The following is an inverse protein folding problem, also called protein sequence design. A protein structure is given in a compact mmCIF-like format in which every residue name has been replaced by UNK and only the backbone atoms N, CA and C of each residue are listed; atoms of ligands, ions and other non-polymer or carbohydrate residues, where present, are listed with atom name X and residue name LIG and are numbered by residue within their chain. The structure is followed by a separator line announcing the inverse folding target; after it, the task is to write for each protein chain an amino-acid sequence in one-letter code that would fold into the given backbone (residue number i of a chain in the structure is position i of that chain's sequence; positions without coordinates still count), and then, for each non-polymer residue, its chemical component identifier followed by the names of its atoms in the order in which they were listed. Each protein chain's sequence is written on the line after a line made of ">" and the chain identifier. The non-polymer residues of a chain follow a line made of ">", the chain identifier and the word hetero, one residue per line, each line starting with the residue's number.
data_IF_459866673528
#
_entry.id   IF_459866673528
#
_cell.length_a   1.000
_cell.length_b   1.000
_cell.length_c   1.000
_cell.angle_alpha   90.00
_cell.angle_beta   90.00
_cell.angle_gamma   90.00
#
_symmetry.space_group_name_H-M   'P 1'
#
loop_
_entity.id
_entity.type
_entity.pdbx_description
1 polymer ?
#
# COMPACT_ATOMS: atom_id res chain seq x y z
N UNK A 1 10.60 24.40 7.88
CA UNK A 1 10.86 23.43 8.48
C UNK A 1 9.77 22.28 7.45
N UNK A 2 10.42 21.12 6.37
CA UNK A 2 9.24 20.21 6.77
C UNK A 2 8.81 19.50 7.35
N UNK A 3 7.94 19.21 8.23
CA UNK A 3 7.43 18.59 9.08
C UNK A 3 7.78 16.73 8.88
N UNK A 4 8.30 16.47 9.64
CA UNK A 4 8.52 14.99 10.16
C UNK A 4 7.49 14.25 9.91
N UNK A 5 6.35 14.33 10.00
CA UNK A 5 4.94 14.07 9.47
C UNK A 5 5.00 13.72 7.78
N UNK A 6 5.11 14.82 7.40
CA UNK A 6 5.23 14.35 5.62
C UNK A 6 6.00 13.77 4.96
N UNK A 7 7.38 13.93 5.38
CA UNK A 7 8.40 12.91 5.69
C UNK A 7 8.21 11.19 5.94
N UNK A 8 7.74 10.72 7.25
CA UNK A 8 6.61 9.93 7.21
C UNK A 8 5.90 8.80 6.36
N UNK A 9 4.95 9.78 6.16
CA UNK A 9 3.45 9.66 4.85
C UNK A 9 5.00 9.29 3.64
N UNK A 10 5.68 10.22 3.13
CA UNK A 10 6.41 10.27 2.17
C UNK A 10 6.89 8.72 2.14
N UNK A 11 7.56 8.24 3.49
CA UNK A 11 8.40 6.98 3.50
C UNK A 11 7.39 5.76 3.53
N UNK A 12 6.20 5.93 3.88
CA UNK A 12 5.24 4.81 4.07
C UNK A 12 4.45 4.38 2.68
N UNK A 13 4.41 5.42 1.65
CA UNK A 13 3.81 5.55 0.15
C UNK A 13 4.91 4.40 -0.34
N UNK A 14 6.72 5.40 -0.16
CA UNK A 14 7.38 4.45 -1.01
C UNK A 14 8.17 2.92 -0.35
N UNK A 15 7.92 2.68 0.69
CA UNK A 15 7.66 1.65 1.40
C UNK A 15 6.85 0.65 0.94
N UNK A 16 5.58 0.88 0.47
CA UNK A 16 4.49 -0.17 -0.08
C UNK A 16 4.77 0.05 -1.90
N UNK A 17 5.21 0.79 -2.56
CA UNK A 17 5.89 1.16 -3.91
C UNK A 17 7.22 -0.03 -4.04
N UNK A 18 8.27 0.17 -2.97
CA UNK A 18 9.20 -0.93 -3.18
C UNK A 18 9.16 -2.18 -2.92
N UNK A 19 8.15 -2.33 -1.50
CA UNK A 19 7.64 -3.81 -1.45
C UNK A 19 7.11 -4.57 -2.75
N UNK A 20 6.04 -3.61 -3.37
CA UNK A 20 5.18 -4.41 -4.37
C UNK A 20 6.49 -4.46 -5.39
N UNK A 21 7.47 -3.73 -5.76
CA UNK A 21 8.35 -4.23 -7.30
C UNK A 21 9.23 -5.12 -6.46
N UNK A 22 9.74 -5.43 -5.11
CA UNK A 22 10.46 -6.40 -4.90
C UNK A 22 9.42 -8.01 -4.79
N UNK A 23 8.48 -8.09 -4.80
CA UNK A 23 7.40 -8.88 -5.04
C UNK A 23 7.28 -8.86 -6.39
N UNK A 24 7.72 -8.19 -7.33
CA UNK A 24 7.13 -8.56 -8.84
C UNK A 24 5.67 -8.17 -8.91
N UNK A 25 4.82 -7.40 -7.96
CA UNK A 25 3.47 -6.58 -7.98
C UNK A 25 3.08 -5.85 -8.49
N UNK A 26 1.94 -5.14 -8.80
CA UNK A 26 1.95 -3.95 -9.31
C UNK A 26 1.51 -2.85 -8.08
N UNK A 27 2.30 -1.66 -7.56
CA UNK A 27 1.67 -1.15 -6.90
C UNK A 27 0.66 -0.44 -7.17
N UNK A 28 0.33 -0.44 -8.24
CA UNK A 28 -1.23 0.57 -8.61
C UNK A 28 -1.96 -0.57 -8.03
N UNK A 29 -2.03 -1.61 -8.60
CA UNK A 29 -3.05 -2.82 -8.24
C UNK A 29 -3.46 -2.89 -6.90
N UNK A 30 -2.36 -2.95 -6.37
CA UNK A 30 -2.33 -2.93 -4.36
C UNK A 30 -3.05 -1.96 -4.33
N UNK A 31 -2.69 -0.50 -4.55
CA UNK A 31 -3.51 0.61 -4.19
C UNK A 31 -5.15 0.96 -4.58
N UNK A 32 -5.36 0.00 -5.82
CA UNK A 32 -6.89 -0.03 -6.52
C UNK A 32 -7.19 -0.80 -5.33
N UNK A 33 -7.15 -2.36 -5.09
CA UNK A 33 -7.90 -2.97 -4.10
C UNK A 33 -7.92 -2.30 -2.74
N UNK A 34 -6.50 -1.71 -2.39
CA UNK A 34 -6.55 -1.17 -0.82
C UNK A 34 -8.16 -0.06 -0.66
N UNK A 35 -7.66 0.66 -2.00
CA UNK A 35 -9.21 2.08 -1.65
C UNK A 35 -10.46 0.91 -1.60
N UNK A 36 -10.89 0.00 -2.70
CA UNK A 36 -11.83 -0.95 -2.56
C UNK A 36 -12.25 -1.19 -1.82
N UNK A 37 -11.86 -1.90 -0.43
CA UNK A 37 -11.39 -2.16 0.35
C UNK A 37 -12.02 -1.04 1.75
N UNK A 38 -11.71 -0.28 1.40
CA UNK A 38 -11.66 0.96 1.95
C UNK A 38 -13.13 1.60 2.29
N UNK A 39 -13.17 1.98 0.53
CA UNK A 39 -14.45 2.26 0.42
C UNK A 39 -15.96 0.78 0.50
N UNK A 40 -15.63 -0.36 0.37
CA UNK A 40 -16.48 -1.72 0.40
C UNK A 40 -15.72 -2.94 1.57
N UNK A 41 -15.76 -2.53 2.08
CA UNK A 41 -14.63 -3.43 3.43
C UNK A 41 -15.35 -4.72 3.49
N UNK A 42 -16.67 -5.24 3.34
CA UNK A 42 -17.64 -6.32 3.32
C UNK A 42 -17.23 -6.96 2.24
N UNK A 43 -17.07 -6.54 0.95
CA UNK A 43 -16.79 -7.17 -0.37
C UNK A 43 -15.49 -7.16 -0.50
N UNK A 44 -14.48 -6.79 -0.65
CA UNK A 44 -13.14 -6.77 -1.01
C UNK A 44 -11.77 -6.40 0.83
N UNK A 45 -11.53 -7.80 0.48
CA UNK A 45 -10.40 -7.90 1.68
C UNK A 45 -9.16 -7.00 1.24
N UNK A 46 -8.87 -6.94 2.64
CA UNK A 46 -7.31 -5.32 1.88
C UNK A 46 -6.35 -6.55 1.72
N UNK A 47 -5.59 -6.07 0.70
CA UNK A 47 -4.51 -6.84 -0.21
C UNK A 47 -3.31 -6.75 0.94
N UNK A 48 -2.66 -7.37 1.04
CA UNK A 48 -1.67 -7.71 1.81
C UNK A 48 0.13 -7.54 1.67
N UNK A 49 0.75 -6.73 2.15
CA UNK A 49 2.52 -6.95 1.99
C UNK A 49 3.10 -7.76 2.20
N UNK A 50 2.52 -8.65 3.26
CA UNK A 50 3.30 -9.83 4.20
C UNK A 50 2.63 -11.03 2.86
N UNK A 51 3.87 -11.92 2.31
CA UNK A 51 4.11 -12.75 1.87
C UNK A 51 3.05 -13.98 2.50
N UNK A 52 1.84 -14.29 1.88
CA UNK A 52 1.64 -15.59 2.22
C UNK A 52 2.64 -16.66 2.14
N UNK A 53 3.26 -17.54 2.80
CA UNK A 53 3.95 -18.55 2.32
C UNK A 53 3.06 -19.98 2.14
#
# INVERSE_FOLDING_TARGET
>A
SRSMERFRETADLLSVIQTCRVQGRSAVEFFRQALEATVSPTKVSYPSLIPMT
#
